data_IF_114844625575
#
_entry.id   IF_114844625575
#
_cell.length_a   1.000
_cell.length_b   1.000
_cell.length_c   1.000
_cell.angle_alpha   90.00
_cell.angle_beta   90.00
_cell.angle_gamma   90.00
#
_symmetry.space_group_name_H-M   'P 1'
#
loop_
_entity.id
_entity.type
_entity.pdbx_description
1 polymer ?
#
# COMPACT_ATOMS: atom_id res chain seq x y z
N UNK A 1 1.26 -2.66 -3.68
CA UNK A 1 1.13 -2.28 -5.17
C UNK A 1 1.94 -1.44 -5.68
N UNK A 2 1.91 -0.23 -5.45
CA UNK A 2 2.96 0.83 -5.92
C UNK A 2 4.46 -0.02 -6.25
N UNK A 3 5.24 -0.59 -5.31
CA UNK A 3 6.48 -1.24 -5.26
C UNK A 3 6.39 -2.37 -6.82
N UNK A 4 5.50 -3.13 -7.07
CA UNK A 4 4.77 -4.03 -7.76
C UNK A 4 4.75 -3.04 -9.18
N UNK A 5 3.98 -1.87 -9.43
CA UNK A 5 3.58 -1.33 -10.35
C UNK A 5 5.16 -0.38 -10.92
N UNK A 6 6.37 -0.55 -10.23
CA UNK A 6 7.32 0.01 -10.49
C UNK A 6 8.40 -1.10 -11.28
N UNK A 7 8.22 -1.93 -10.53
CA UNK A 7 8.99 -3.14 -11.15
C UNK A 7 8.45 -3.77 -12.65
N UNK A 8 7.26 -3.16 -13.15
CA UNK A 8 6.42 -3.26 -14.43
C UNK A 8 6.67 -1.60 -14.75
N UNK A 9 7.44 -1.04 -14.67
CA UNK A 9 8.17 0.34 -15.15
C UNK A 9 7.19 1.20 -15.52
N UNK A 10 6.01 0.61 -14.78
CA UNK A 10 4.79 2.00 -14.71
C UNK A 10 5.27 3.30 -13.76
N UNK A 11 5.50 4.19 -14.26
CA UNK A 11 5.25 5.52 -13.92
C UNK A 11 4.42 5.40 -12.25
N UNK A 12 4.64 5.85 -11.18
CA UNK A 12 3.50 5.69 -9.88
C UNK A 12 3.39 6.85 -9.26
N UNK A 13 2.24 7.11 -9.25
CA UNK A 13 1.98 8.93 -8.78
C UNK A 13 1.06 8.23 -7.30
N UNK A 14 1.01 8.54 -6.24
CA UNK A 14 0.66 8.20 -5.39
C UNK A 14 -0.41 9.36 -4.27
N UNK A 15 -1.64 9.63 -4.21
CA UNK A 15 -1.87 10.57 -3.34
C UNK A 15 -2.15 10.12 -1.55
N UNK A 16 -1.28 10.59 -0.87
CA UNK A 16 -1.78 10.18 0.37
C UNK A 16 -1.94 11.33 1.32
N UNK A 17 -2.36 11.07 2.65
CA UNK A 17 -1.63 12.25 3.67
C UNK A 17 -0.63 13.04 3.54
N UNK A 18 -0.55 14.18 3.88
CA UNK A 18 0.41 15.09 3.50
C UNK A 18 1.95 14.52 4.54
N UNK A 19 1.97 13.95 5.34
CA UNK A 19 2.62 13.45 6.41
C UNK A 19 3.71 12.26 5.77
N UNK A 20 2.51 11.93 4.95
CA UNK A 20 3.51 10.31 3.86
C UNK A 20 4.48 11.00 2.70
N UNK A 21 3.97 11.85 2.59
CA UNK A 21 4.87 12.67 1.07
C UNK A 21 6.42 12.20 1.26
N UNK A 22 7.02 12.58 2.34
CA UNK A 22 8.87 12.41 2.29
C UNK A 22 9.20 10.94 1.88
N UNK A 23 8.50 9.76 2.56
CA UNK A 23 8.56 8.38 2.77
C UNK A 23 8.10 7.76 0.90
N UNK A 24 7.03 8.19 0.42
CA UNK A 24 6.58 8.16 -0.99
C UNK A 24 7.62 8.46 -1.80
N UNK A 25 8.36 9.86 -1.39
CA UNK A 25 8.87 10.28 -2.67
C UNK A 25 10.66 9.55 -2.24
N UNK A 26 11.12 9.18 -0.47
CA UNK A 26 12.04 8.27 -0.34
C UNK A 26 12.00 6.82 -0.80
N UNK A 27 11.18 6.81 -1.55
CA UNK A 27 10.88 5.04 -2.08
C UNK A 27 10.81 5.38 -3.85
N UNK A 28 11.22 6.77 -4.26
CA UNK A 28 11.31 6.87 -5.70
C UNK A 28 9.80 6.81 -6.48
N UNK A 29 8.44 7.25 -5.54
CA UNK A 29 7.28 7.54 -6.09
C UNK A 29 7.02 8.89 -6.28
N UNK A 30 5.95 9.56 -7.01
CA UNK A 30 5.59 10.86 -7.13
C UNK A 30 4.62 11.31 -6.45
N UNK A 31 4.86 12.03 -5.54
CA UNK A 31 3.61 12.42 -4.64
C UNK A 31 2.88 13.33 -5.69
N UNK A 32 1.34 13.18 -4.98
CA UNK A 32 0.03 14.15 -5.48
C UNK A 32 -0.76 14.73 -4.42
N UNK A 33 -0.65 15.67 -4.10
CA UNK A 33 -1.48 16.65 -3.09
C UNK A 33 -2.97 16.08 -2.97
N UNK A 34 -3.58 15.99 -3.79
CA UNK A 34 -5.00 15.85 -4.29
C UNK A 34 -4.86 13.71 -5.22
N UNK A 35 -6.37 13.94 -5.01
CA UNK A 35 -7.16 12.38 -5.69
C UNK A 35 -7.18 12.60 -7.22
N UNK A 36 -7.35 13.77 -7.29
CA UNK A 36 -7.50 14.36 -8.73
C UNK A 36 -6.34 14.50 -9.86
N UNK A 37 -5.30 14.89 -8.38
CA UNK A 37 -3.82 14.90 -9.03
C UNK A 37 -3.09 13.81 -9.62
N UNK A 38 -3.32 12.69 -9.09
CA UNK A 38 -2.70 11.46 -8.93
C UNK A 38 -4.28 10.82 -10.01
N UNK A 39 -4.83 11.20 -10.41
CA UNK A 39 -5.85 10.98 -11.55
C UNK A 39 -5.51 11.35 -12.83
N UNK A 40 -4.88 12.06 -12.43
CA UNK A 40 -4.94 13.07 -13.95
C UNK A 40 -3.85 12.63 -14.66
N UNK A 41 -3.85 12.15 -15.76
CA UNK A 41 -3.15 11.42 -16.85
C UNK A 41 -2.78 9.78 -16.46
N UNK A 42 -3.44 9.44 -15.94
CA UNK A 42 -3.56 8.16 -15.34
C UNK A 42 -4.03 6.90 -16.35
N UNK A 43 -3.28 5.70 -16.52
CA UNK A 43 -3.79 4.89 -17.27
C UNK A 43 -4.24 3.78 -16.45
N UNK A 44 -4.34 3.41 -15.78
CA UNK A 44 -4.82 2.62 -14.19
C UNK A 44 -4.87 3.92 -12.81
N UNK A 45 -5.79 3.15 -12.10
CA UNK A 45 -6.10 3.73 -10.94
C UNK A 45 -6.45 2.21 -9.91
N UNK A 46 -5.59 2.52 -8.58
CA UNK A 46 -6.32 1.73 -7.37
C UNK A 46 -6.36 2.64 -6.16
N UNK A 47 -6.85 2.14 -5.43
CA UNK A 47 -7.89 2.40 -4.38
C UNK A 47 -7.16 1.63 -3.00
N UNK A 48 -6.81 1.95 -1.76
CA UNK A 48 -6.47 1.65 -0.62
C UNK A 48 -6.51 3.01 0.40
N UNK A 49 -7.45 2.86 0.74
CA UNK A 49 -7.93 4.15 1.72
C UNK A 49 -8.66 3.68 2.61
N UNK A 50 -9.06 3.04 3.26
CA UNK A 50 -10.65 2.15 3.27
C UNK A 50 -11.45 3.05 3.19
N UNK A 51 -13.10 2.64 3.89
CA UNK A 51 -14.25 3.92 4.09
C UNK A 51 -13.84 5.39 5.10
N UNK A 52 -12.80 4.98 5.79
CA UNK A 52 -12.71 5.92 6.75
C UNK A 52 -14.08 6.30 7.62
N UNK A 53 -14.03 7.24 9.02
CA UNK A 53 -15.24 7.12 9.97
C UNK A 53 -16.99 7.06 9.30
N UNK A 54 -17.91 6.74 9.65
CA UNK A 54 -19.05 7.21 9.29
C UNK A 54 -19.24 8.35 9.82
N UNK A 55 -19.87 9.66 9.46
CA UNK A 55 -20.44 10.92 9.35
C UNK A 55 -21.64 10.29 10.32
N UNK A 56 -21.75 10.84 11.54
CA UNK A 56 -22.18 10.50 12.93
C UNK A 56 -23.62 11.02 12.15
N UNK A 57 -24.51 11.84 11.75
CA UNK A 57 -25.47 12.29 11.35
C UNK A 57 -25.86 11.81 10.08
N UNK A 58 -25.25 11.86 9.24
CA UNK A 58 -25.99 10.79 7.89
C UNK A 58 -25.37 9.19 8.01
N UNK A 59 -24.77 9.07 8.56
CA UNK A 59 -24.04 7.70 8.16
C UNK A 59 -23.27 6.80 7.34
N UNK A 60 -22.77 8.34 6.35
CA UNK A 60 -22.13 8.02 5.15
C UNK A 60 -20.60 7.96 5.47
N UNK A 61 -19.74 6.92 5.19
CA UNK A 61 -18.41 7.28 5.39
C UNK A 61 -17.87 8.31 4.90
N UNK A 62 -16.59 8.40 5.47
CA UNK A 62 -15.81 9.73 4.82
C UNK A 62 -15.74 9.77 3.59
N UNK A 63 -15.06 8.48 3.18
CA UNK A 63 -14.38 8.12 1.48
C UNK A 63 -15.84 7.41 0.63
N UNK A 64 -17.01 7.74 1.35
CA UNK A 64 -17.86 6.75 0.50
C UNK A 64 -18.05 7.57 -0.96
N UNK A 65 -17.87 7.35 -1.95
CA UNK A 65 -18.44 8.01 -3.31
C UNK A 65 -16.93 9.04 -3.51
N UNK A 66 -15.90 8.92 -2.88
CA UNK A 66 -14.53 9.34 -3.18
C UNK A 66 -14.25 9.68 -4.97
N UNK A 67 -14.15 8.34 -5.51
CA UNK A 67 -14.27 8.27 -6.70
C UNK A 67 -15.08 8.40 -7.18
N UNK A 68 -15.62 9.80 -7.87
CA UNK A 68 -17.02 10.14 -9.00
C UNK A 68 -16.20 10.79 -9.71
N UNK A 69 -16.93 11.21 -10.60
CA UNK A 69 -16.71 11.78 -12.02
C UNK A 69 -15.57 12.67 -11.61
N UNK A 70 -15.92 13.57 -11.16
CA UNK A 70 -14.30 14.54 -10.67
C UNK A 70 -13.01 13.55 -11.21
N UNK A 71 -13.02 12.43 -10.44
CA UNK A 71 -11.76 12.03 -10.33
C UNK A 71 -11.40 10.69 -11.71
N UNK A 72 -12.78 10.26 -12.29
CA UNK A 72 -12.56 9.42 -13.30
C UNK A 72 -12.58 9.98 -14.41
N UNK A 73 -12.82 11.64 -14.82
CA UNK A 73 -12.84 12.44 -15.81
C UNK A 73 -11.44 12.88 -16.10
N UNK A 74 -10.39 12.61 -14.85
CA UNK A 74 -8.81 13.10 -14.80
C UNK A 74 -8.24 11.93 -15.46
N UNK A 75 -8.74 10.78 -15.56
CA UNK A 75 -7.64 9.56 -15.89
C UNK A 75 -7.80 9.48 -17.32
N UNK A 76 -6.71 9.03 -18.20
CA UNK A 76 -6.68 9.00 -19.62
C UNK A 76 -8.08 7.91 -20.33
N UNK A 77 -8.07 8.39 -21.57
CA UNK A 77 -9.08 7.50 -22.28
C UNK A 77 -9.20 6.12 -21.87
N UNK A 78 -9.81 5.33 -21.58
CA UNK A 78 -9.89 3.91 -21.85
C UNK A 78 -8.92 3.29 -20.66
N UNK A 79 -9.37 4.15 -19.61
CA UNK A 79 -8.37 3.44 -18.07
C UNK A 79 -8.76 2.33 -17.51
N UNK A 80 -8.15 1.67 -16.86
CA UNK A 80 -8.76 0.91 -15.72
C UNK A 80 -8.66 0.88 -14.59
N UNK A 81 -10.06 0.78 -14.08
CA UNK A 81 -10.45 1.07 -12.17
C UNK A 81 -10.06 -0.41 -11.46
N UNK A 82 -9.45 -0.08 -10.39
CA UNK A 82 -9.25 -1.17 -9.51
C UNK A 82 -9.64 -1.00 -8.11
N UNK A 83 -10.75 -1.76 -7.64
CA UNK A 83 -11.20 -1.09 -6.37
C UNK A 83 -11.25 -2.87 -5.51
N UNK A 84 -10.21 -3.01 -5.03
CA UNK A 84 -10.00 -4.09 -3.67
C UNK A 84 -9.72 -3.75 -2.40
N UNK A 85 -10.53 -2.84 -2.38
CA UNK A 85 -10.62 -1.74 -0.98
C UNK A 85 -11.97 -2.49 -0.02
N UNK A 86 -13.02 -1.03 -0.45
CA UNK A 86 -14.19 -1.47 -0.24
C UNK A 86 -15.64 -1.07 -1.50
N UNK A 87 -16.02 -1.71 -1.68
CA UNK A 87 -17.15 -1.26 -2.60
C UNK A 87 -17.69 0.10 -2.64
N UNK A 88 -17.60 0.89 -1.63
CA UNK A 88 -18.29 1.81 -1.52
C UNK A 88 -17.69 3.59 -1.83
N UNK A 89 -16.44 2.95 -1.66
CA UNK A 89 -15.56 4.23 -2.15
C UNK A 89 -15.23 4.97 -3.58
N UNK A 90 -16.17 4.17 -4.35
CA UNK A 90 -16.35 4.22 -6.06
C UNK A 90 -17.76 4.50 -5.98
N UNK A 91 -18.49 5.44 -7.02
CA UNK A 91 -19.32 6.06 -7.30
C UNK A 91 -19.66 5.26 -8.29
N UNK A 92 -20.84 4.12 -8.35
CA UNK A 92 -21.53 3.48 -9.34
C UNK A 92 -21.95 4.25 -10.20
N UNK A 93 -22.75 5.41 -10.29
CA UNK A 93 -23.30 6.16 -11.33
C UNK A 93 -22.08 6.86 -12.15
N UNK A 94 -21.23 7.32 -11.37
CA UNK A 94 -20.37 7.69 -11.80
C UNK A 94 -19.27 6.87 -13.57
N UNK A 95 -18.89 5.80 -12.53
CA UNK A 95 -18.30 4.27 -13.17
C UNK A 95 -19.18 3.91 -13.99
N UNK A 96 -20.65 4.27 -14.33
CA UNK A 96 -22.06 3.73 -15.44
C UNK A 96 -21.36 4.68 -16.12
N UNK A 97 -21.18 6.00 -16.34
CA UNK A 97 -21.23 6.92 -17.19
C UNK A 97 -19.64 6.80 -18.03
N UNK A 98 -18.53 6.79 -16.82
CA UNK A 98 -17.52 6.54 -17.26
C UNK A 98 -17.18 5.57 -18.23
N UNK A 99 -17.79 4.17 -18.09
CA UNK A 99 -17.70 2.59 -18.67
C UNK A 99 -18.68 2.98 -20.28
N UNK A 100 -19.63 3.96 -20.24
CA UNK A 100 -20.67 4.75 -21.28
C UNK A 100 -19.65 5.25 -22.13
N UNK A 101 -19.03 6.10 -22.00
CA UNK A 101 -18.59 7.20 -22.41
C UNK A 101 -16.72 6.41 -23.49
N UNK A 102 -16.41 5.01 -22.43
CA UNK A 102 -14.96 4.96 -22.94
C UNK A 102 -14.24 5.33 -22.02
N UNK A 103 -14.62 6.21 -21.02
CA UNK A 103 -13.47 6.78 -20.36
C UNK A 103 -12.85 5.80 -19.67
N UNK A 104 -13.08 4.52 -19.40
CA UNK A 104 -13.10 3.55 -18.28
C UNK A 104 -13.49 2.32 -18.99
N UNK A 105 -12.10 1.58 -19.32
CA UNK A 105 -11.77 0.03 -20.66
C UNK A 105 -12.52 -1.01 -19.59
N UNK A 106 -12.18 -0.93 -18.45
CA UNK A 106 -12.61 -1.90 -17.61
C UNK A 106 -12.38 -1.40 -16.26
N UNK A 107 -13.32 -2.76 -15.31
CA UNK A 107 -13.12 -2.00 -13.78
C UNK A 107 -13.29 -3.47 -12.77
N UNK A 108 -12.46 -3.58 -12.13
CA UNK A 108 -12.04 -4.92 -11.30
C UNK A 108 -12.55 -4.13 -9.78
N UNK A 109 -13.45 -4.84 -9.55
CA UNK A 109 -14.11 -5.08 -8.09
C UNK A 109 -14.08 -6.03 -6.99
N UNK A 110 -13.16 -5.55 -5.97
CA UNK A 110 -13.56 -6.35 -4.69
C UNK A 110 -14.26 -6.54 -3.62
N UNK A 111 -15.76 -6.82 -3.42
CA UNK A 111 -16.50 -6.08 -2.39
C UNK A 111 -17.30 -7.26 -1.65
N UNK A 112 -17.94 -6.84 -0.48
CA UNK A 112 -18.74 -8.13 -0.06
C UNK A 112 -20.35 -8.45 -1.16
N UNK A 113 -20.82 -9.30 -0.91
CA UNK A 113 -22.00 -9.55 -1.28
C UNK A 113 -22.70 -10.19 -0.11
N UNK A 114 -24.38 -10.13 -0.23
CA UNK A 114 -25.12 -11.13 0.64
C UNK A 114 -25.60 -11.22 -0.73
N UNK A 115 -26.65 -12.62 -0.30
CA UNK A 115 -28.05 -13.21 -0.57
C UNK A 115 -28.90 -13.65 0.45
N UNK A 116 -29.94 -13.30 0.33
CA UNK A 116 -31.00 -13.94 1.33
C UNK A 116 -31.76 -15.01 1.17
N UNK A 117 -31.40 -15.67 1.94
CA UNK A 117 -31.51 -17.38 1.37
C UNK A 117 -33.28 -17.55 1.09
N UNK A 118 -34.17 -16.88 1.41
CA UNK A 118 -35.25 -17.11 1.78
C UNK A 118 -35.70 -16.32 0.56
N UNK A 119 -35.46 -15.32 0.26
CA UNK A 119 -35.89 -13.96 -1.01
C UNK A 119 -35.17 -13.89 -2.00
N UNK A 120 -34.23 -14.83 -2.36
CA UNK A 120 -33.13 -14.59 -3.31
C UNK A 120 -32.27 -12.90 -3.36
N UNK A 121 -33.12 -12.27 -2.53
CA UNK A 121 -32.71 -10.25 -2.72
C UNK A 121 -30.73 -10.31 -2.25
N UNK A 122 -30.50 -9.82 -3.40
CA UNK A 122 -28.83 -9.55 -2.85
C UNK A 122 -28.83 -8.02 -2.56
N UNK A 123 -27.73 -7.74 -1.13
CA UNK A 123 -27.50 -7.09 -0.68
C UNK A 123 -25.88 -6.63 -0.55
N UNK A 124 -25.26 -5.89 -0.25
CA UNK A 124 -23.99 -5.39 0.20
C UNK A 124 -23.26 -4.08 -0.65
N UNK A 125 -22.50 -3.94 -0.63
CA UNK A 125 -21.27 -3.14 -1.22
C UNK A 125 -21.04 -3.40 -2.90
N UNK A 126 -21.38 -4.66 -3.14
CA UNK A 126 -20.86 -5.20 -4.10
C UNK A 126 -22.53 -5.03 -5.43
N UNK A 127 -23.48 -4.46 -4.55
CA UNK A 127 -24.84 -4.68 -5.18
C UNK A 127 -25.07 -3.94 -6.41
N UNK A 128 -24.75 -2.83 -6.45
CA UNK A 128 -24.57 -1.50 -7.73
C UNK A 128 -24.00 -1.85 -8.90
N UNK A 129 -22.72 -3.04 -8.31
CA UNK A 129 -21.97 -3.35 -9.79
C UNK A 129 -22.54 -4.40 -10.52
N UNK A 130 -23.31 -5.05 -9.85
CA UNK A 130 -24.18 -6.16 -11.03
C UNK A 130 -25.30 -5.71 -11.56
N UNK A 131 -25.79 -4.81 -11.66
CA UNK A 131 -26.34 -4.46 -13.45
C UNK A 131 -25.08 -3.40 -14.04
N UNK A 132 -24.20 -3.41 -13.47
CA UNK A 132 -23.48 -2.63 -14.21
C UNK A 132 -22.42 -3.78 -15.36
N UNK A 133 -22.15 -4.88 -14.66
CA UNK A 133 -21.75 -6.07 -15.42
C UNK A 133 -22.41 -6.84 -16.58
N UNK A 134 -24.35 -6.60 -16.10
CA UNK A 134 -24.99 -7.12 -17.04
C UNK A 134 -24.97 -5.96 -18.12
N UNK A 135 -25.04 -4.60 -18.20
CA UNK A 135 -24.86 -3.76 -19.23
C UNK A 135 -23.79 -3.40 -19.83
N UNK A 136 -22.78 -4.29 -19.17
CA UNK A 136 -20.90 -4.14 -20.03
C UNK A 136 -20.29 -4.88 -19.87
N UNK A 137 -20.73 -6.36 -20.08
CA UNK A 137 -20.39 -7.44 -19.73
C UNK A 137 -18.99 -7.93 -20.71
N UNK A 138 -18.02 -8.30 -20.20
CA UNK A 138 -16.87 -8.31 -20.35
C UNK A 138 -16.32 -6.82 -19.95
N UNK A 139 -16.46 -6.47 -19.42
CA UNK A 139 -15.45 -4.70 -19.10
C UNK A 139 -15.57 -4.92 -17.41
N UNK A 140 -16.51 -5.62 -16.67
CA UNK A 140 -16.14 -5.56 -15.46
C UNK A 140 -15.75 -7.03 -14.56
N UNK A 141 -15.00 -7.13 -13.73
CA UNK A 141 -14.44 -8.02 -12.59
C UNK A 141 -15.21 -8.23 -11.70
N UNK A 142 -16.00 -8.83 -10.72
CA UNK A 142 -16.52 -8.83 -9.93
C UNK A 142 -15.97 -10.35 -8.77
N UNK A 143 -15.35 -9.37 -7.90
CA UNK A 143 -15.15 -10.95 -7.18
C UNK A 143 -15.82 -10.68 -5.30
N UNK A 144 -15.54 -11.66 -4.48
CA UNK A 144 -16.77 -11.64 -3.64
C UNK A 144 -15.84 -11.28 -2.33
N UNK A 145 -15.35 -10.06 -2.15
CA UNK A 145 -14.24 -9.81 -1.10
C UNK A 145 -13.30 -11.32 -0.81
N UNK A 146 -12.70 -11.50 -2.18
CA UNK A 146 -12.16 -12.88 -1.65
C UNK A 146 -10.71 -12.52 -2.24
N UNK A 147 -10.17 -10.93 -2.26
CA UNK A 147 -8.94 -10.51 -2.84
C UNK A 147 -7.66 -11.03 -1.71
N UNK A 148 -8.29 -10.90 -0.31
CA UNK A 148 -7.44 -11.40 1.21
C UNK A 148 -7.36 -12.97 1.33
N UNK A 149 -8.37 -13.84 0.76
CA UNK A 149 -8.31 -15.38 1.09
C UNK A 149 -7.37 -15.94 -0.01
N UNK A 150 -6.24 -15.69 0.63
CA UNK A 150 -5.27 -16.63 0.39
C UNK A 150 -4.53 -17.26 1.46
N UNK A 151 -3.57 -18.52 0.86
CA UNK A 151 -2.75 -19.42 2.01
C UNK A 151 -1.32 -18.51 2.11
N UNK A 152 -1.57 -17.37 1.84
CA UNK A 152 -0.74 -16.37 2.31
C UNK A 152 -0.13 -16.06 3.73
N UNK A 153 0.89 -15.99 3.81
CA UNK A 153 1.63 -16.10 5.48
C UNK A 153 0.80 -14.97 6.25
N UNK A 154 0.38 -14.28 5.82
CA UNK A 154 -0.25 -12.86 6.62
C UNK A 154 -2.01 -13.54 7.25
N UNK A 155 -2.54 -14.28 6.23
CA UNK A 155 -3.77 -14.59 6.73
C UNK A 155 -3.32 -16.01 8.17
N UNK A 156 -2.98 -16.54 8.06
CA UNK A 156 -2.34 -17.74 9.21
C UNK A 156 -1.56 -16.69 10.66
N UNK A 157 -0.96 -15.87 9.84
CA UNK A 157 0.05 -15.19 11.40
C UNK A 157 -1.62 -14.15 11.47
N UNK A 158 -2.07 -13.63 10.69
CA UNK A 158 -3.15 -12.55 11.49
C UNK A 158 -4.35 -13.54 12.23
N UNK A 159 -4.51 -14.91 12.36
CA UNK A 159 -5.57 -15.25 12.86
C UNK A 159 -5.03 -16.33 13.71
N UNK A 160 -3.22 -16.35 14.07
CA UNK A 160 -2.51 -16.22 15.33
C UNK A 160 -2.41 -15.45 16.17
N UNK A 161 -2.49 -14.61 15.44
CA UNK A 161 -2.55 -13.17 16.14
C UNK A 161 -3.85 -12.82 16.99
N UNK A 162 -4.85 -12.83 16.14
CA UNK A 162 -6.21 -12.83 16.72
C UNK A 162 -5.98 -13.96 17.98
N UNK A 163 -5.86 -14.91 18.27
CA UNK A 163 -6.07 -15.31 19.03
C UNK A 163 -5.39 -15.26 20.12
N UNK A 164 -3.97 -14.74 19.75
CA UNK A 164 -3.41 -14.26 21.12
C UNK A 164 -3.86 -13.23 21.75
N UNK A 165 -4.62 -12.41 20.90
CA UNK A 165 -5.35 -10.99 21.31
C UNK A 165 -5.94 -11.42 22.16
N UNK A 166 -7.05 -12.56 21.73
CA UNK A 166 -8.31 -13.07 22.48
C UNK A 166 -7.67 -13.69 23.79
N UNK A 167 -6.51 -14.18 24.08
CA UNK A 167 -5.78 -15.06 25.27
C UNK A 167 -5.34 -13.97 26.02
N UNK A 168 -4.64 -12.99 25.71
CA UNK A 168 -4.17 -11.89 26.47
C UNK A 168 -5.50 -11.34 27.17
N UNK A 169 -6.07 -10.95 26.16
CA UNK A 169 -7.46 -9.59 27.25
C UNK A 169 -7.76 -10.89 28.18
N UNK A 170 -8.21 -12.26 28.20
CA UNK A 170 -8.69 -13.04 28.77
C UNK A 170 -7.93 -13.67 29.83
N UNK A 171 -6.32 -13.91 29.83
CA UNK A 171 -5.67 -14.31 30.80
C UNK A 171 -4.91 -13.58 31.60
N UNK A 172 -4.73 -12.32 30.97
CA UNK A 172 -3.78 -11.04 31.28
C UNK A 172 -4.55 -9.73 31.35
N UNK A 173 -6.00 -9.49 30.94
CA UNK A 173 -6.08 -8.27 31.12
C UNK A 173 -5.24 -7.15 29.88
N UNK A 174 -4.44 -8.21 28.83
CA UNK A 174 -3.98 -6.81 28.22
C UNK A 174 -4.38 -6.54 26.93
N UNK A 175 -4.89 -5.41 26.66
CA UNK A 175 -5.06 -5.46 25.07
C UNK A 175 -4.44 -4.85 24.30
N UNK A 176 -3.94 -5.81 23.20
CA UNK A 176 -3.00 -5.74 22.31
C UNK A 176 -3.96 -4.81 20.90
N UNK A 177 -3.39 -4.32 20.13
CA UNK A 177 -3.96 -3.60 19.04
C UNK A 177 -5.41 -2.92 19.13
N UNK A 178 -5.37 -2.07 20.55
CA UNK A 178 -6.57 -1.34 20.98
C UNK A 178 -7.46 -1.08 19.77
N UNK A 179 -8.84 -1.03 19.99
CA UNK A 179 -9.63 -0.25 19.03
C UNK A 179 -10.95 0.98 19.79
N UNK A 180 -10.70 1.63 20.14
CA UNK A 180 -11.85 2.38 20.95
C UNK A 180 -11.21 2.71 22.14
N UNK A 181 -11.81 2.46 23.22
CA UNK A 181 -11.30 2.72 24.54
C UNK A 181 -10.73 1.32 25.16
N UNK A 182 -9.42 1.85 26.11
CA UNK A 182 -8.98 0.87 27.25
C UNK A 182 -10.36 0.44 28.25
N UNK A 183 -10.90 -1.28 28.06
CA UNK A 183 -11.62 -1.18 29.34
C UNK A 183 -10.97 -1.19 30.88
N UNK A 184 -11.92 -0.81 31.62
CA UNK A 184 -10.96 -0.14 33.06
C UNK A 184 -10.53 -1.24 33.46
N UNK A 185 -9.49 -1.65 34.08
CA UNK A 185 -8.64 -2.81 34.64
C UNK A 185 -8.06 -3.74 33.52
N UNK A 186 -7.60 -2.80 32.40
CA UNK A 186 -7.23 -3.70 31.83
C UNK A 186 -5.50 -2.74 31.10
N UNK A 187 -4.79 -3.18 30.84
CA UNK A 187 -3.60 -2.65 30.42
C UNK A 187 -3.36 -2.42 28.56
N UNK A 188 -3.07 -1.68 28.13
CA UNK A 188 -2.53 -1.28 27.09
C UNK A 188 -1.46 -1.76 26.46
N UNK A 189 -1.95 -3.30 25.78
CA UNK A 189 -0.20 -3.95 25.52
C UNK A 189 0.49 -3.33 23.70
N UNK A 190 0.02 -2.17 23.27
CA UNK A 190 0.46 -1.25 22.23
C UNK A 190 0.03 -2.30 21.02
N UNK A 191 0.15 -1.78 19.50
CA UNK A 191 0.21 -2.11 18.32
C UNK A 191 1.39 -3.11 18.00
N UNK A 192 0.66 -4.27 17.25
CA UNK A 192 1.52 -5.33 16.74
C UNK A 192 1.10 -5.23 15.27
N UNK A 193 2.20 -5.75 14.31
CA UNK A 193 1.56 -6.51 13.59
C UNK A 193 2.32 -7.63 12.74
N UNK A 194 2.41 -8.16 11.75
CA UNK A 194 3.18 -9.57 11.51
C UNK A 194 3.75 -9.34 10.36
N UNK A 195 5.51 -9.75 11.23
CA UNK A 195 6.70 -9.40 10.52
C UNK A 195 6.59 -9.42 8.76
N UNK A 196 7.07 -8.16 8.58
CA UNK A 196 7.83 -8.15 6.89
C UNK A 196 6.08 -7.45 6.47
N UNK A 197 4.97 -7.02 6.83
CA UNK A 197 4.23 -6.43 6.34
C UNK A 197 3.91 -4.97 6.83
N UNK A 198 3.97 -3.69 6.16
CA UNK A 198 3.99 -2.62 6.66
C UNK A 198 5.02 -1.91 6.80
N UNK A 199 4.71 -0.92 8.12
CA UNK A 199 5.69 -0.04 8.54
C UNK A 199 7.35 -0.55 9.14
N UNK A 200 8.59 0.25 9.02
CA UNK A 200 9.59 -0.65 10.07
C UNK A 200 9.14 0.03 11.12
N UNK A 201 9.35 -1.40 11.91
CA UNK A 201 9.17 -0.04 13.40
C UNK A 201 10.66 -0.56 14.53
N UNK A 202 10.71 0.06 15.49
CA UNK A 202 11.94 0.08 16.13
C UNK A 202 11.59 -1.75 16.75
N UNK A 203 10.93 -2.23 16.94
CA UNK A 203 11.02 -4.15 17.04
C UNK A 203 11.65 -4.10 16.11
N UNK A 204 11.16 -4.44 14.70
CA UNK A 204 11.80 -4.88 13.52
C UNK A 204 13.56 -4.60 13.41
N UNK A 205 14.03 -3.26 13.63
CA UNK A 205 15.13 -2.68 13.76
C UNK A 205 15.85 -3.36 15.04
N UNK A 206 15.58 -3.44 16.20
CA UNK A 206 16.24 -4.11 17.21
C UNK A 206 16.36 -5.74 16.87
N UNK A 207 15.36 -6.57 16.67
CA UNK A 207 15.57 -7.53 15.85
C UNK A 207 16.72 -7.65 15.14
N UNK A 208 17.25 -6.96 13.62
CA UNK A 208 18.17 -6.96 13.01
C UNK A 208 19.14 -6.60 13.12
N UNK A 209 19.03 -5.78 14.25
CA UNK A 209 21.00 -5.23 14.99
C UNK A 209 20.81 -5.96 15.52
N UNK A 210 20.88 -7.43 16.03
CA UNK A 210 21.01 -8.23 16.68
C UNK A 210 21.43 -10.22 16.16
N UNK A 211 21.81 -9.32 14.40
CA UNK A 211 22.14 -10.36 13.49
C UNK A 211 23.76 -10.03 13.38
N UNK A 212 24.56 -9.96 13.85
CA UNK A 212 26.02 -9.32 13.76
C UNK A 212 26.23 -9.78 12.35
N UNK A 213 26.51 -10.86 11.68
CA UNK A 213 26.28 -10.84 9.92
C UNK A 213 25.60 -9.30 9.27
N UNK A 214 24.84 -9.75 9.50
CA UNK A 214 23.53 -8.40 8.71
C UNK A 214 24.64 -6.55 9.13
N UNK A 215 24.42 -7.04 10.58
CA UNK A 215 24.89 -5.23 10.78
C UNK A 215 26.73 -5.13 10.18
N UNK A 216 27.18 -6.27 10.87
CA UNK A 216 28.98 -5.62 9.55
C UNK A 216 28.73 -6.37 8.15
N UNK A 217 27.91 -6.52 7.38
CA UNK A 217 28.17 -6.64 5.99
C UNK A 217 27.08 -5.42 5.80
N UNK A 218 26.14 -4.60 6.37
CA UNK A 218 26.11 -3.18 6.14
C UNK A 218 26.41 -2.38 6.57
N UNK A 219 27.01 -2.57 7.39
CA UNK A 219 28.52 -1.65 7.94
C UNK A 219 29.16 -1.49 6.61
N UNK A 220 29.65 -2.47 6.35
CA UNK A 220 31.32 -2.63 5.41
C UNK A 220 30.91 -1.69 4.14
N UNK A 221 29.23 -2.29 3.62
CA UNK A 221 29.20 -1.65 2.01
C UNK A 221 28.44 -0.49 2.54
N UNK A 222 27.65 0.19 3.50
CA UNK A 222 27.59 1.53 3.54
C UNK A 222 28.76 2.51 3.49
N UNK A 223 29.63 2.08 4.48
CA UNK A 223 31.13 2.45 4.13
C UNK A 223 31.82 2.58 3.18
N UNK A 224 32.16 1.72 2.17
CA UNK A 224 32.41 2.00 0.73
C UNK A 224 31.55 2.39 0.15
N UNK A 225 30.40 2.27 -0.72
CA UNK A 225 29.15 3.84 -0.95
C UNK A 225 29.57 5.00 -0.41
N UNK A 226 29.81 5.21 0.76
CA UNK A 226 30.30 6.53 1.05
C UNK A 226 31.32 6.97 0.77
N UNK A 227 32.82 6.18 0.88
CA UNK A 227 33.88 6.38 0.40
C UNK A 227 34.09 6.77 -0.93
N UNK A 228 33.48 6.06 -1.83
CA UNK A 228 33.55 6.28 -3.20
C UNK A 228 32.67 7.48 -3.38
N UNK A 229 31.49 8.01 -3.45
CA UNK A 229 30.53 9.10 -3.58
C UNK A 229 31.38 10.13 -3.53
N UNK A 230 32.07 9.98 -1.69
CA UNK A 230 32.77 11.35 -1.50
C UNK A 230 33.93 11.40 -2.31
N UNK A 231 34.44 10.76 -2.33
CA UNK A 231 36.10 10.94 -3.42
C UNK A 231 35.51 11.30 -5.05
N UNK A 232 34.34 10.76 -5.41
CA UNK A 232 33.42 11.66 -6.69
C UNK A 232 33.34 13.09 -6.29
N UNK A 233 32.71 13.34 -5.46
CA UNK A 233 32.00 14.35 -4.99
C UNK A 233 33.05 15.36 -4.81
N UNK A 234 34.17 15.15 -4.34
CA UNK A 234 35.35 16.20 -4.06
C UNK A 234 36.62 16.10 -4.90
N UNK A 235 36.35 15.62 -5.95
CA UNK A 235 37.07 15.58 -7.45
C UNK A 235 35.99 16.39 -8.36
N UNK A 236 36.95 18.07 -8.91
CA UNK A 236 35.65 18.66 -9.16
C UNK A 236 37.12 18.59 -11.16
N UNK A 237 37.92 17.74 -11.06
CA UNK A 237 38.11 17.57 -12.28
C UNK A 237 37.75 16.56 -12.71
N UNK A 238 37.10 16.98 -14.26
CA UNK A 238 36.54 15.97 -14.88
C UNK A 238 37.20 15.01 -15.07
N UNK A 239 38.49 14.98 -15.88
CA UNK A 239 39.57 14.12 -16.03
C UNK A 239 40.25 12.65 -14.73
N UNK A 240 40.47 13.59 -13.98
CA UNK A 240 40.47 13.43 -12.39
C UNK A 240 39.30 12.06 -12.02
N UNK A 241 37.79 12.82 -12.14
CA UNK A 241 36.95 11.70 -12.00
C UNK A 241 36.46 10.75 -12.73
N UNK A 242 36.94 10.73 -14.52
CA UNK A 242 36.93 9.44 -15.03
C UNK A 242 37.75 8.71 -14.78
N UNK A 243 38.91 8.89 -14.43
CA UNK A 243 39.88 8.04 -13.19
C UNK A 243 39.10 7.28 -12.27
N UNK A 244 38.52 7.88 -11.54
CA UNK A 244 38.43 7.67 -10.15
C UNK A 244 36.85 6.65 -10.48
N UNK A 245 35.71 6.72 -11.32
CA UNK A 245 34.73 6.07 -12.25
C UNK A 245 34.76 4.50 -12.52
N UNK A 246 35.83 4.73 -13.69
CA UNK A 246 36.57 3.34 -14.36
C UNK A 246 37.67 2.76 -13.13
N UNK A 247 38.04 3.16 -12.47
CA UNK A 247 38.45 2.34 -10.67
C UNK A 247 37.53 1.68 -9.74
N UNK A 248 36.33 2.57 -9.56
CA UNK A 248 35.47 2.17 -8.83
C UNK A 248 34.23 1.83 -9.03
N UNK A 249 33.64 2.40 -10.14
CA UNK A 249 32.44 2.12 -10.58
C UNK A 249 31.50 1.29 -10.36
N UNK A 250 32.21 -0.30 -11.00
CA UNK A 250 31.76 -1.30 -10.48
C UNK A 250 31.85 -1.55 -9.02
N UNK A 251 32.87 -1.53 -8.29
CA UNK A 251 32.48 -1.55 -6.81
C UNK A 251 31.31 -0.60 -6.18
N UNK A 252 31.04 0.87 -6.64
CA UNK A 252 29.96 1.61 -5.97
C UNK A 252 28.51 0.53 -6.71
N UNK A 253 28.60 0.12 -7.65
CA UNK A 253 27.21 0.25 -8.02
C UNK A 253 26.82 -1.44 -7.35
N UNK A 254 28.19 -2.76 -7.35
CA UNK A 254 27.94 -3.53 -6.39
C UNK A 254 27.72 -3.29 -5.11
N UNK A 255 28.35 -2.38 -4.39
CA UNK A 255 27.60 -2.53 -3.09
C UNK A 255 26.64 -1.82 -2.86
N UNK A 256 25.78 -0.90 -3.99
CA UNK A 256 24.91 -0.35 -3.96
C UNK A 256 23.38 -0.75 -4.15
N UNK A 257 23.88 -2.27 -5.12
CA UNK A 257 23.06 -3.18 -5.00
C UNK A 257 22.91 -4.50 -3.85
N UNK A 258 23.66 -4.12 -3.29
CA UNK A 258 24.00 -5.53 -1.87
C UNK A 258 22.91 -4.86 -0.73
N UNK A 259 23.32 -3.47 -0.67
CA UNK A 259 22.63 -2.56 0.13
C UNK A 259 20.94 -2.57 -0.06
N UNK A 260 20.71 -2.31 -1.21
CA UNK A 260 19.12 -2.37 -1.39
C UNK A 260 18.55 -3.74 -1.23
N UNK A 261 19.34 -4.62 -1.76
CA UNK A 261 19.11 -6.14 -1.55
C UNK A 261 18.99 -6.61 0.42
N UNK A 262 19.42 -6.33 0.93
CA UNK A 262 20.03 -6.04 2.78
C UNK A 262 18.92 -5.36 3.43
N UNK A 263 18.20 -4.55 2.57
CA UNK A 263 17.26 -3.52 3.46
C UNK A 263 16.16 -4.27 2.93
N UNK A 264 16.08 -4.67 1.56
CA UNK A 264 14.84 -5.34 1.12
C UNK A 264 14.43 -6.68 1.85
N UNK A 265 15.37 -7.36 1.90
CA UNK A 265 15.27 -8.44 2.41
C UNK A 265 15.04 -8.47 3.92
N UNK A 266 15.56 -7.76 5.04
CA UNK A 266 15.57 -7.45 6.38
C UNK A 266 14.07 -7.00 6.55
N UNK A 267 13.49 -6.45 5.72
CA UNK A 267 12.30 -5.77 5.49
C UNK A 267 11.88 -4.44 6.34
N UNK A 268 13.20 -3.89 6.05
CA UNK A 268 13.90 -2.49 6.70
C UNK A 268 13.42 -1.58 5.63
N UNK A 269 12.27 -1.47 4.39
CA UNK A 269 12.43 -0.78 3.37
C UNK A 269 10.43 -0.23 3.26
N UNK A 270 10.46 0.78 3.55
CA UNK A 270 8.92 1.09 3.93
C UNK A 270 9.40 2.45 4.83
N UNK A 271 8.03 3.20 5.26
CA UNK A 271 8.09 3.86 6.61
C UNK A 271 8.31 3.76 7.39
N UNK A 272 8.95 4.82 8.33
CA UNK A 272 9.54 4.13 9.60
C UNK A 272 7.94 4.53 10.28
N UNK A 273 7.31 4.26 11.62
CA UNK A 273 6.67 3.88 12.26
C UNK A 273 7.41 4.16 13.81
N UNK A 274 7.29 5.10 14.58
CA UNK A 274 7.72 5.88 16.03
C UNK A 274 6.75 4.64 16.99
#
# INVERSE_FOLDING_TARGET
VAKIAQAFRMEVVVHARPRHQKWIESEGFIYAPSIEDAAKGADFISFHTGLGAPNPESGKFENEGMIGESVLNGLNDGAVLINYDRGEVVDAQALDKALASGKIRYAAIDADIFKNPSTGEITGPMAPYLDLEKKYSGKLELLPHAAADTEHVSRVEGAKQAVDQIFSVIHFKTTINLKGDLPEGYSDGGATTVSGVGKVTPKRLSETVTEDEFLSKMRQTTEEITAIWGALASTPNPDRRAELIERYGSQLILASNTYASLIEGAGLKGPYSE
#
